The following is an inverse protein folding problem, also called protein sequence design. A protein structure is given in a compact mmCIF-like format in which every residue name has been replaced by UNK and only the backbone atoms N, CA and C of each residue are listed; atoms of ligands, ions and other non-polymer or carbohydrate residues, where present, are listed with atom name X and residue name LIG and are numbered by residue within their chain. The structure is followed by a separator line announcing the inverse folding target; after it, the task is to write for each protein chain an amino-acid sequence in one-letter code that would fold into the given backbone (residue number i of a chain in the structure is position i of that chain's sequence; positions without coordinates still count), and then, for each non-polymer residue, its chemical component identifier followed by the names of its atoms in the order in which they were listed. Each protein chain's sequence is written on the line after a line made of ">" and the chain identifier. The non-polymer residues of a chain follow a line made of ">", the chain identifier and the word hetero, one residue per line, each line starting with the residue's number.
data_IF_878510608194
#
_entry.id   IF_878510608194
#
_cell.length_a   1.000
_cell.length_b   1.000
_cell.length_c   1.000
_cell.angle_alpha   90.00
_cell.angle_beta   90.00
_cell.angle_gamma   90.00
#
_symmetry.space_group_name_H-M   'P 1'
#
loop_
_entity.id
_entity.type
_entity.pdbx_description
1 polymer ?
#
# COMPACT_ATOMS: atom_id res chain seq x y z
N UNK A 1 5.09 11.00 24.27
CA UNK A 1 5.60 10.53 22.89
C UNK A 1 4.49 9.28 22.74
N UNK A 2 3.71 8.82 21.68
CA UNK A 2 2.71 7.65 21.63
C UNK A 2 4.14 7.33 20.49
N UNK A 3 4.68 6.00 20.70
CA UNK A 3 5.38 5.30 20.08
C UNK A 3 5.17 4.87 18.54
N UNK A 4 5.84 4.57 17.62
CA UNK A 4 5.64 4.77 16.38
C UNK A 4 5.55 3.10 16.15
N UNK A 5 4.79 2.58 15.58
CA UNK A 5 5.11 1.03 15.36
C UNK A 5 4.96 0.57 14.01
N UNK A 6 4.33 1.36 13.18
CA UNK A 6 4.00 1.36 11.57
C UNK A 6 4.67 2.08 11.01
N UNK A 7 5.24 1.78 9.78
CA UNK A 7 5.81 2.55 8.98
C UNK A 7 5.35 2.42 7.52
N UNK A 8 5.30 2.85 6.84
CA UNK A 8 4.89 3.20 5.68
C UNK A 8 5.73 4.05 4.54
N UNK A 9 6.84 3.41 4.22
CA UNK A 9 8.00 4.61 3.52
C UNK A 9 7.93 4.41 1.89
N UNK A 10 8.19 5.08 1.17
CA UNK A 10 8.58 5.34 -0.27
C UNK A 10 9.86 4.87 -0.66
N UNK A 11 10.41 4.93 -1.44
CA UNK A 11 11.58 4.56 -2.00
C UNK A 11 11.57 4.81 -3.13
N UNK A 12 11.00 5.13 -4.00
CA UNK A 12 10.94 5.43 -5.07
C UNK A 12 9.40 5.87 -5.90
N UNK A 13 8.93 6.96 -6.90
CA UNK A 13 8.01 6.98 -7.12
C UNK A 13 7.80 6.62 -9.15
N UNK A 14 8.99 6.30 -9.11
CA UNK A 14 9.11 5.08 -10.67
C UNK A 14 7.72 4.66 -10.49
N UNK A 15 7.31 4.36 -11.67
CA UNK A 15 6.16 3.25 -11.58
C UNK A 15 6.03 2.88 -13.18
N UNK A 16 6.48 1.54 -13.89
CA UNK A 16 6.29 1.25 -14.92
C UNK A 16 4.94 0.87 -15.58
N UNK A 17 3.51 0.93 -14.57
CA UNK A 17 2.27 0.94 -14.89
C UNK A 17 1.03 2.33 -14.95
N UNK A 18 0.43 2.41 -15.20
CA UNK A 18 -0.51 3.71 -14.80
C UNK A 18 -1.81 2.80 -14.69
N UNK A 19 -2.15 2.43 -13.09
CA UNK A 19 -3.00 2.11 -13.13
C UNK A 19 -4.45 2.82 -12.48
N UNK A 20 -5.79 2.45 -12.98
CA UNK A 20 -6.57 3.16 -13.06
C UNK A 20 -7.31 3.70 -12.07
N UNK A 21 -7.16 2.61 -10.82
CA UNK A 21 -7.11 3.43 -9.55
C UNK A 21 -5.98 4.06 -8.60
N UNK A 22 -4.83 4.11 -9.37
CA UNK A 22 -3.93 5.35 -8.92
C UNK A 22 -3.85 6.79 -9.24
N UNK A 23 -3.28 7.31 -7.89
CA UNK A 23 -3.58 8.58 -7.92
C UNK A 23 -1.68 9.25 -8.05
N UNK A 24 -1.05 8.36 -8.46
CA UNK A 24 0.19 8.73 -8.73
C UNK A 24 0.82 10.14 -9.62
N UNK A 25 0.26 10.17 -10.25
CA UNK A 25 0.44 11.58 -11.56
C UNK A 25 -0.21 12.78 -10.58
N UNK A 26 -1.37 12.48 -9.88
CA UNK A 26 -1.61 13.53 -9.50
C UNK A 26 -0.94 14.42 -7.97
N UNK A 27 -0.24 13.38 -7.34
CA UNK A 27 0.16 13.81 -6.40
C UNK A 27 1.87 13.75 -6.56
N UNK A 28 2.37 13.33 -7.32
CA UNK A 28 4.03 13.08 -7.40
C UNK A 28 4.66 14.40 -8.09
N UNK A 29 5.88 15.33 -7.38
CA UNK A 29 6.10 16.42 -8.21
C UNK A 29 7.29 15.38 -9.29
N UNK A 30 8.69 15.96 -9.39
CA UNK A 30 9.49 14.92 -10.11
C UNK A 30 9.40 13.40 -9.60
N UNK A 31 9.95 12.64 -11.06
CA UNK A 31 9.87 11.02 -11.07
C UNK A 31 11.63 11.02 -10.39
N UNK A 32 11.38 9.69 -9.13
CA UNK A 32 12.90 10.31 -8.78
C UNK A 32 12.75 8.57 -7.95
N UNK A 33 14.35 8.61 -7.45
CA UNK A 33 14.48 6.92 -6.50
C UNK A 33 14.90 7.91 -5.54
N UNK A 34 14.87 7.10 -4.12
CA UNK A 34 15.67 7.87 -2.72
C UNK A 34 17.24 7.31 -3.26
N UNK A 35 17.96 8.39 -2.69
CA UNK A 35 19.45 7.78 -3.09
C UNK A 35 19.64 7.39 -1.63
N UNK A 36 20.62 6.44 -1.32
CA UNK A 36 21.28 5.45 -0.19
C UNK A 36 21.52 6.52 1.14
N UNK A 37 22.18 7.23 0.54
CA UNK A 37 21.95 8.40 1.84
C UNK A 37 21.18 9.22 2.28
N UNK A 38 20.42 9.29 1.83
CA UNK A 38 18.99 10.18 1.87
C UNK A 38 17.72 8.81 2.99
N UNK A 39 18.50 7.49 2.52
CA UNK A 39 17.61 6.51 2.71
C UNK A 39 17.97 5.91 4.29
N UNK A 40 19.27 6.59 4.66
CA UNK A 40 20.01 6.31 5.94
C UNK A 40 20.01 7.41 7.03
N UNK A 41 19.38 8.70 6.50
CA UNK A 41 18.79 9.72 6.83
C UNK A 41 17.34 9.32 7.71
N UNK A 42 16.67 8.99 6.59
CA UNK A 42 15.10 8.46 6.74
C UNK A 42 14.94 7.18 8.12
N UNK A 43 15.93 6.42 8.11
CA UNK A 43 16.05 5.35 9.12
C UNK A 43 16.19 5.90 10.03
N UNK A 44 17.55 7.07 10.37
CA UNK A 44 18.02 7.51 11.23
C UNK A 44 17.09 8.52 12.15
N UNK A 45 16.23 8.86 11.18
CA UNK A 45 15.12 9.73 11.81
C UNK A 45 14.04 9.17 12.34
N UNK A 46 13.85 7.89 12.13
CA UNK A 46 12.74 7.04 12.65
C UNK A 46 13.77 5.55 13.88
N UNK A 47 14.74 5.67 14.22
CA UNK A 47 15.40 4.44 14.77
C UNK A 47 15.16 4.08 15.65
N UNK A 48 14.91 5.29 16.76
CA UNK A 48 14.90 4.99 18.37
C UNK A 48 13.12 4.66 18.25
N UNK A 49 12.18 4.51 16.75
CA UNK A 49 10.89 3.73 17.08
C UNK A 49 10.74 2.56 17.52
N UNK A 50 9.86 1.49 18.12
CA UNK A 50 9.70 0.61 17.66
C UNK A 50 8.72 -0.04 16.39
N UNK A 51 9.66 0.08 15.83
CA UNK A 51 8.79 -0.17 14.53
C UNK A 51 8.05 -1.72 14.60
N UNK A 52 7.26 -2.01 14.29
CA UNK A 52 7.02 -3.67 14.42
C UNK A 52 6.75 -3.82 12.76
N UNK A 53 6.12 -3.32 12.05
CA UNK A 53 5.64 -3.71 10.82
C UNK A 53 5.95 -2.54 9.75
N UNK A 54 6.41 -2.49 8.78
CA UNK A 54 7.04 -1.42 7.99
C UNK A 54 6.74 -2.05 6.48
N UNK A 55 5.94 -1.07 5.33
CA UNK A 55 6.02 -1.49 4.37
C UNK A 55 6.98 -0.64 3.17
N UNK A 56 7.72 -1.13 2.36
CA UNK A 56 8.78 -0.64 1.41
C UNK A 56 7.91 -0.49 0.23
N UNK A 57 6.99 0.28 0.05
CA UNK A 57 5.69 0.92 -0.88
C UNK A 57 5.11 2.10 -1.22
N UNK A 58 4.65 2.85 -2.17
CA UNK A 58 4.12 4.12 -2.14
C UNK A 58 3.68 4.17 -3.63
N UNK A 59 4.06 5.22 -4.31
CA UNK A 59 3.70 5.79 -5.83
C UNK A 59 4.06 4.60 -6.64
N UNK A 60 5.48 4.45 -6.23
CA UNK A 60 6.15 3.91 -7.33
C UNK A 60 6.19 2.23 -7.27
N UNK A 61 6.89 1.65 -8.34
CA UNK A 61 7.80 0.07 -8.04
C UNK A 61 8.74 0.04 -7.76
N UNK A 62 8.73 -0.24 -5.99
CA UNK A 62 9.74 -0.79 -5.21
C UNK A 62 11.05 -1.51 -5.62
N UNK A 63 10.44 -2.50 -6.53
CA UNK A 63 11.54 -3.39 -8.08
C UNK A 63 12.06 -2.15 -8.75
N UNK A 64 12.11 -1.51 -9.32
CA UNK A 64 12.23 -0.05 -10.08
C UNK A 64 13.68 0.61 -9.27
N UNK A 65 13.39 0.41 -8.00
CA UNK A 65 15.02 1.29 -7.48
C UNK A 65 16.16 0.21 -7.82
N UNK A 66 17.00 1.20 -8.56
CA UNK A 66 17.96 0.54 -8.80
C UNK A 66 18.83 -0.69 -8.09
N UNK A 67 19.08 0.62 -6.71
CA UNK A 67 19.13 -0.18 -5.30
C UNK A 67 18.76 -0.86 -4.49
N UNK A 68 17.71 -1.48 -4.64
CA UNK A 68 16.58 -2.06 -3.75
C UNK A 68 16.58 -2.84 -2.86
N UNK A 69 17.42 -3.86 -3.14
CA UNK A 69 18.45 -4.83 -2.16
C UNK A 69 19.34 -4.21 -0.77
N UNK A 70 19.57 -3.15 -1.45
CA UNK A 70 20.33 -2.13 -0.45
C UNK A 70 19.64 -1.80 0.04
N UNK A 71 18.81 -1.58 0.01
CA UNK A 71 17.42 -0.39 0.65
C UNK A 71 17.00 -1.53 1.61
N UNK A 72 16.56 -2.82 1.33
CA UNK A 72 15.93 -3.95 2.08
C UNK A 72 17.17 -4.15 3.35
N UNK A 73 18.23 -4.55 2.78
CA UNK A 73 19.43 -4.79 3.70
C UNK A 73 19.38 -3.79 4.88
N UNK A 74 20.01 -2.40 4.73
CA UNK A 74 19.94 -0.91 5.32
C UNK A 74 18.39 -1.34 6.62
N UNK A 75 17.48 -1.39 5.30
CA UNK A 75 16.30 -1.33 6.80
C UNK A 75 16.66 -2.85 8.06
N UNK A 76 16.89 -3.82 7.23
CA UNK A 76 16.97 -4.86 7.99
C UNK A 76 18.65 -4.90 9.39
N UNK A 77 19.16 -4.20 8.84
CA UNK A 77 20.23 -3.78 9.95
C UNK A 77 19.62 -2.69 10.96
N UNK A 78 18.77 -1.73 10.59
CA UNK A 78 18.36 -0.99 11.90
C UNK A 78 16.89 -1.66 12.23
N UNK A 79 16.23 -2.32 11.50
CA UNK A 79 15.15 -2.67 12.51
C UNK A 79 15.52 -4.58 12.28
N UNK A 80 15.89 -5.25 12.38
CA UNK A 80 16.03 -6.75 12.67
C UNK A 80 14.95 -7.62 12.75
N UNK A 81 13.80 -7.10 13.48
CA UNK A 81 12.81 -7.75 13.96
C UNK A 81 11.75 -7.43 13.26
N UNK A 82 11.60 -6.00 12.53
CA UNK A 82 10.54 -5.87 11.96
C UNK A 82 10.08 -6.27 11.00
N UNK A 83 9.02 -6.25 11.04
CA UNK A 83 8.15 -7.02 9.56
C UNK A 83 8.06 -6.46 8.35
N UNK A 84 9.19 -6.65 7.48
CA UNK A 84 9.38 -6.06 6.09
C UNK A 84 8.36 -6.70 5.24
N UNK A 85 7.23 -5.68 4.76
CA UNK A 85 6.49 -5.90 3.23
C UNK A 85 6.96 -5.12 2.47
N UNK A 86 6.94 -5.54 1.10
CA UNK A 86 6.78 -5.04 0.13
C UNK A 86 5.70 -5.52 -0.73
N UNK A 87 5.71 -4.45 -1.52
CA UNK A 87 4.06 -5.03 -2.77
C UNK A 87 4.82 -4.70 -4.10
N UNK A 88 4.80 -5.64 -5.14
CA UNK A 88 4.86 -5.41 -6.45
C UNK A 88 4.03 -5.41 -7.09
N UNK A 89 4.09 -4.97 -8.36
CA UNK A 89 3.06 -5.73 -9.45
C UNK A 89 3.24 -6.29 -10.97
N UNK A 90 4.40 -6.85 -10.10
CA UNK A 90 5.07 -8.44 -11.45
C UNK A 90 5.03 -7.79 -12.94
N UNK A 91 4.93 -6.88 -13.15
CA UNK A 91 5.62 -6.60 -14.82
C UNK A 91 7.17 -6.62 -15.17
N UNK A 92 7.97 -7.18 -14.51
CA UNK A 92 9.53 -7.19 -15.23
C UNK A 92 9.75 -8.62 -15.03
N UNK A 93 10.95 -8.73 -15.62
CA UNK A 93 11.48 -9.74 -15.20
C UNK A 93 12.27 -10.02 -13.81
N UNK A 94 12.33 -11.27 -13.29
CA UNK A 94 13.04 -11.82 -12.33
C UNK A 94 14.16 -11.61 -12.04
N UNK A 95 15.32 -10.79 -11.56
CA UNK A 95 16.57 -10.68 -11.75
C UNK A 95 17.25 -11.28 -10.49
N UNK A 96 19.27 -11.00 -10.25
CA UNK A 96 19.68 -11.22 -9.49
C UNK A 96 19.17 -10.16 -7.87
N UNK A 97 19.25 -9.02 -8.46
CA UNK A 97 18.68 -7.71 -7.26
C UNK A 97 17.16 -8.56 -6.67
N UNK A 98 16.51 -8.77 -7.35
CA UNK A 98 15.14 -9.75 -6.81
C UNK A 98 15.15 -10.57 -6.02
N UNK A 99 15.98 -11.44 -6.53
CA UNK A 99 16.44 -12.74 -5.64
C UNK A 99 17.60 -12.31 -4.16
N UNK A 100 18.02 -11.07 -4.11
CA UNK A 100 18.84 -10.74 -2.99
C UNK A 100 17.60 -10.21 -1.96
N UNK A 101 16.90 -9.28 -2.74
CA UNK A 101 15.58 -8.87 -2.08
C UNK A 101 14.95 -9.88 -0.98
N UNK A 102 14.53 -10.56 -1.62
CA UNK A 102 13.83 -11.96 -0.74
C UNK A 102 14.56 -12.38 0.64
N UNK A 103 16.19 -12.27 0.80
CA UNK A 103 16.36 -12.45 2.05
C UNK A 103 16.13 -11.48 3.19
N UNK A 104 15.58 -10.27 2.87
CA UNK A 104 15.08 -9.71 3.94
C UNK A 104 13.68 -8.89 4.01
N UNK A 105 12.58 -9.55 2.81
CA UNK A 105 11.54 -9.22 3.04
C UNK A 105 10.99 -10.64 3.29
N UNK A 106 9.99 -10.04 4.70
CA UNK A 106 8.87 -11.18 5.31
C UNK A 106 7.59 -11.18 4.94
N UNK A 107 7.17 -10.52 3.89
CA UNK A 107 5.82 -10.46 3.30
C UNK A 107 5.97 -9.49 1.74
N UNK A 108 5.34 -10.43 1.21
CA UNK A 108 5.39 -9.92 -0.72
C UNK A 108 4.32 -9.82 -0.92
N UNK A 109 3.71 -8.87 -1.34
CA UNK A 109 2.54 -8.70 -1.72
C UNK A 109 2.56 -8.38 -3.82
N UNK A 110 1.77 -9.52 -3.76
CA UNK A 110 1.65 -9.55 -5.70
C UNK A 110 0.35 -8.96 -6.05
N UNK A 111 0.36 -7.81 -6.86
CA UNK A 111 -0.68 -6.79 -6.76
C UNK A 111 -1.42 -7.35 -8.41
N UNK A 112 -2.63 -8.43 -8.05
CA UNK A 112 -2.98 -8.89 -9.25
C UNK A 112 -4.92 -8.74 -9.02
N UNK A 113 -5.25 -7.90 -9.79
CA UNK A 113 -6.32 -6.79 -9.65
C UNK A 113 -7.66 -7.38 -11.05
N UNK A 114 -7.79 -8.37 -10.98
CA UNK A 114 -8.51 -9.09 -12.26
C UNK A 114 -7.77 -10.04 -13.07
N UNK A 115 -8.66 -10.60 -13.94
CA UNK A 115 -8.26 -12.43 -14.61
C UNK A 115 -7.79 -11.37 -16.20
N UNK A 116 -6.94 -11.94 -16.91
CA UNK A 116 -6.96 -11.69 -18.30
C UNK A 116 -7.07 -9.63 -18.76
N UNK A 117 -8.45 -9.29 -19.29
CA UNK A 117 -8.30 -8.43 -20.01
C UNK A 117 -9.14 -7.19 -18.75
N UNK A 118 -9.39 -7.79 -17.91
CA UNK A 118 -10.01 -6.86 -16.40
C UNK A 118 -8.48 -6.75 -15.64
N UNK A 119 -7.69 -7.24 -15.92
CA UNK A 119 -6.22 -7.05 -15.20
C UNK A 119 -5.53 -5.78 -16.20
N UNK A 120 -5.43 -6.35 -17.34
CA UNK A 120 -4.56 -5.45 -18.41
C UNK A 120 -5.90 -4.04 -18.71
N UNK A 121 -6.71 -3.73 -18.30
CA UNK A 121 -7.04 -2.65 -18.15
C UNK A 121 -7.35 -1.70 -17.14
N UNK A 122 -7.32 -2.12 -15.71
CA UNK A 122 -7.12 -1.80 -14.13
C UNK A 122 -5.63 -1.50 -14.14
N UNK A 123 -4.69 -2.36 -14.54
CA UNK A 123 -3.30 -2.03 -14.60
C UNK A 123 -2.31 -1.51 -15.81
N UNK A 124 -3.25 -1.15 -16.53
CA UNK A 124 -2.68 -0.42 -17.85
C UNK A 124 -1.21 -0.03 -17.84
N UNK A 125 -0.41 0.24 -18.24
CA UNK A 125 -0.12 -0.89 -19.85
C UNK A 125 0.61 -2.04 -19.39
N UNK A 126 -0.27 -2.61 -18.34
CA UNK A 126 0.30 -4.14 -18.13
C UNK A 126 -0.22 -5.14 -19.03
N UNK A 127 0.68 -6.13 -18.68
CA UNK A 127 0.39 -7.47 -20.36
C UNK A 127 0.43 -8.55 -19.37
N UNK A 128 -1.07 -9.24 -19.38
CA UNK A 128 -0.98 -10.72 -18.70
C UNK A 128 0.19 -11.64 -19.17
N UNK A 129 0.20 -11.72 -20.01
CA UNK A 129 1.37 -12.49 -20.40
C UNK A 129 2.93 -12.68 -19.96
N UNK A 130 3.51 -11.11 -19.55
CA UNK A 130 4.09 -10.82 -18.29
C UNK A 130 3.86 -10.75 -17.18
N UNK A 131 2.80 -10.80 -16.62
CA UNK A 131 2.38 -11.70 -15.51
C UNK A 131 2.40 -13.14 -15.01
N UNK A 132 2.35 -13.65 -15.97
CA UNK A 132 2.07 -14.93 -15.98
C UNK A 132 4.09 -15.54 -16.30
N UNK A 133 4.77 -14.86 -17.02
CA UNK A 133 5.99 -15.49 -16.93
C UNK A 133 6.70 -15.04 -16.11
N UNK A 134 6.51 -13.79 -15.19
CA UNK A 134 6.92 -13.77 -13.66
C UNK A 134 6.73 -14.84 -12.71
N UNK A 135 5.13 -14.90 -12.89
CA UNK A 135 4.77 -16.59 -11.84
C UNK A 135 5.19 -17.33 -12.15
N UNK A 136 6.18 -17.96 -13.59
CA UNK A 136 6.73 -18.85 -13.63
C UNK A 136 8.20 -18.71 -13.70
N UNK A 137 8.75 -17.75 -13.70
CA UNK A 137 10.06 -17.75 -12.97
C UNK A 137 10.27 -17.18 -11.53
N UNK A 138 9.48 -16.79 -10.62
CA UNK A 138 8.95 -16.97 -9.70
C UNK A 138 9.23 -18.50 -8.79
N UNK A 139 8.54 -19.00 -9.91
CA UNK A 139 8.66 -20.91 -9.07
C UNK A 139 10.21 -21.50 -8.89
N UNK A 140 11.06 -20.85 -9.49
CA UNK A 140 12.50 -20.89 -8.61
C UNK A 140 13.30 -20.42 -7.67
N UNK A 141 12.45 -19.02 -7.70
CA UNK A 141 13.01 -18.64 -6.30
C UNK A 141 13.13 -18.97 -4.95
N UNK A 142 14.36 -18.63 -4.16
CA UNK A 142 13.92 -18.89 -3.02
C UNK A 142 13.20 -18.38 -1.85
N UNK A 143 12.17 -18.45 -1.41
CA UNK A 143 11.33 -17.46 -0.96
C UNK A 143 12.07 -17.91 0.95
N UNK A 144 12.80 -18.10 1.08
CA UNK A 144 13.09 -18.24 2.86
C UNK A 144 11.47 -18.29 3.70
N UNK A 145 11.88 -17.70 4.31
CA UNK A 145 10.89 -17.12 5.30
C UNK A 145 9.21 -16.36 4.87
N UNK A 146 9.92 -15.71 3.79
CA UNK A 146 8.78 -14.43 3.28
C UNK A 146 7.55 -15.34 2.77
N UNK A 147 6.73 -14.62 3.36
CA UNK A 147 5.33 -14.77 3.38
C UNK A 147 4.55 -14.68 1.64
N UNK A 148 3.86 -14.94 0.79
CA UNK A 148 3.50 -14.54 -0.72
C UNK A 148 2.01 -14.24 -0.37
N UNK A 149 1.62 -13.18 -0.12
CA UNK A 149 0.15 -12.89 -0.82
C UNK A 149 -0.19 -12.23 -1.52
N UNK A 150 -1.41 -12.83 -2.55
CA UNK A 150 -2.21 -12.18 -3.46
C UNK A 150 -2.91 -11.21 -3.32
N UNK A 151 -2.52 -9.53 -3.59
CA UNK A 151 -3.05 -8.42 -3.08
C UNK A 151 -4.31 -7.76 -4.45
N UNK A 152 -5.27 -8.31 -4.20
CA UNK A 152 -6.30 -7.27 -5.23
C UNK A 152 -6.92 -6.43 -4.67
N UNK A 153 -7.23 -5.15 -5.27
CA UNK A 153 -8.07 -3.92 -5.50
C UNK A 153 -9.44 -4.70 -5.74
N UNK A 154 -10.72 -5.09 -5.69
CA UNK A 154 -11.91 -5.29 -5.93
C UNK A 154 -12.73 -3.62 -6.41
N UNK A 155 -13.16 -4.06 -7.83
CA UNK A 155 -14.12 -2.76 -8.14
C UNK A 155 -15.35 -3.68 -8.58
N UNK A 156 -16.34 -2.82 -9.02
CA UNK A 156 -17.42 -3.16 -9.71
C UNK A 156 -17.34 -4.11 -11.10
N UNK A 157 -16.36 -3.75 -12.15
CA UNK A 157 -15.86 -4.46 -12.72
C UNK A 157 -15.21 -5.72 -12.98
N UNK A 158 -14.37 -6.29 -11.75
CA UNK A 158 -14.05 -7.05 -11.86
C UNK A 158 -14.10 -8.53 -10.36
N UNK A 159 -15.12 -7.67 -9.73
CA UNK A 159 -15.52 -8.69 -8.74
C UNK A 159 -15.57 -10.31 -9.44
N UNK A 160 -16.23 -10.35 -10.65
CA UNK A 160 -16.51 -11.61 -11.11
C UNK A 160 -15.13 -12.22 -11.23
N UNK A 161 -13.99 -11.88 -11.58
CA UNK A 161 -12.72 -12.42 -11.55
C UNK A 161 -11.49 -13.30 -10.44
N UNK A 162 -12.33 -12.58 -8.94
CA UNK A 162 -11.66 -13.48 -7.85
C UNK A 162 -11.66 -14.26 -7.47
N UNK A 163 -12.51 -15.80 -8.25
CA UNK A 163 -12.57 -16.98 -8.24
C UNK A 163 -11.35 -17.40 -8.95
N UNK A 164 -11.17 -16.63 -10.31
CA UNK A 164 -9.76 -17.41 -11.32
C UNK A 164 -8.93 -16.80 -10.78
N UNK A 165 -8.28 -15.93 -9.89
CA UNK A 165 -7.24 -15.01 -9.22
C UNK A 165 -7.09 -16.24 -8.54
N UNK A 166 -8.28 -16.74 -7.67
CA UNK A 166 -7.83 -17.67 -6.41
C UNK A 166 -7.69 -18.85 -7.10
N UNK A 167 -7.78 -19.25 -7.86
CA UNK A 167 -7.28 -20.34 -8.60
C UNK A 167 -5.85 -20.59 -9.35
N UNK A 168 -5.77 -19.13 -9.60
CA UNK A 168 -4.28 -19.11 -10.18
C UNK A 168 -3.43 -18.96 -9.01
N UNK A 169 -3.92 -18.39 -7.93
CA UNK A 169 -2.74 -18.47 -6.65
C UNK A 169 -2.44 -19.74 -6.46
N UNK A 170 -3.66 -20.57 -6.09
CA UNK A 170 -3.38 -22.30 -5.61
C UNK A 170 -2.76 -22.48 -6.78
N UNK A 171 -2.53 -22.56 -8.17
CA UNK A 171 -1.73 -23.12 -9.30
C UNK A 171 -0.49 -23.17 -8.77
N UNK A 172 0.11 -21.42 -8.88
CA UNK A 172 0.80 -21.01 -8.51
C UNK A 172 1.65 -21.49 -6.96
N UNK A 173 0.94 -21.81 -6.28
CA UNK A 173 1.49 -22.15 -4.68
C UNK A 173 2.09 -20.56 -4.18
N UNK A 174 0.66 -19.99 -4.48
CA UNK A 174 1.24 -18.40 -3.48
C UNK A 174 0.07 -18.55 -2.04
N UNK A 175 0.32 -17.72 -1.33
CA UNK A 175 -0.03 -17.94 -0.41
C UNK A 175 -1.31 -17.44 0.02
N UNK A 176 -2.00 -15.94 0.89
CA UNK A 176 -3.15 -15.82 0.94
C UNK A 176 -3.67 -15.23 0.21
N UNK A 177 -5.39 -14.89 -0.49
CA UNK A 177 -6.04 -14.09 -1.33
C UNK A 177 -6.02 -12.95 -0.10
N UNK A 178 -6.00 -11.68 -0.53
CA UNK A 178 -6.34 -10.40 -0.03
C UNK A 178 -7.08 -9.60 -0.48
N UNK A 179 -8.29 -9.01 -0.18
CA UNK A 179 -9.33 -8.36 -0.86
C UNK A 179 -9.44 -7.07 -0.44
N UNK A 180 -9.31 -5.87 -1.54
CA UNK A 180 -9.56 -4.44 -0.78
C UNK A 180 -10.46 -3.78 -1.78
N UNK A 181 -11.39 -3.10 -1.08
CA UNK A 181 -12.30 -3.06 -1.84
C UNK A 181 -11.81 -1.49 -2.56
N UNK A 182 -11.71 -0.91 -3.79
CA UNK A 182 -11.61 0.34 -4.48
C UNK A 182 -11.66 1.60 -3.67
N UNK A 183 -10.80 2.28 -3.79
CA UNK A 183 -10.94 3.60 -2.96
C UNK A 183 -10.88 4.96 -3.94
N UNK A 184 -11.55 5.64 -4.03
CA UNK A 184 -11.41 7.21 -4.69
C UNK A 184 -10.52 7.65 -3.66
N UNK A 185 -9.30 8.23 -3.94
CA UNK A 185 -8.47 8.86 -3.71
C UNK A 185 -8.39 10.37 -3.67
N UNK A 186 -9.37 11.12 -2.93
CA UNK A 186 -9.23 12.62 -3.13
C UNK A 186 -10.03 12.87 -4.12
N UNK A 187 -10.66 13.81 -4.64
CA UNK A 187 -12.02 14.35 -5.55
C UNK A 187 -11.50 14.17 -6.89
N UNK A 188 -10.00 13.50 -7.70
CA UNK A 188 -8.92 13.31 -8.88
C UNK A 188 -8.38 12.02 -8.69
N UNK A 189 -9.28 10.93 -8.46
CA UNK A 189 -8.95 9.82 -9.63
C UNK A 189 -9.55 9.46 -10.51
N UNK A 190 -8.78 8.66 -11.30
CA UNK A 190 -9.01 8.26 -12.45
C UNK A 190 -10.43 7.32 -12.72
N UNK A 191 -10.49 6.96 -11.73
CA UNK A 191 -11.13 5.62 -11.64
C UNK A 191 -12.68 6.33 -10.62
N UNK A 192 -13.72 6.45 -11.52
CA UNK A 192 -15.23 6.78 -10.92
C UNK A 192 -15.93 6.41 -10.15
N UNK A 193 -16.67 6.92 -9.66
CA UNK A 193 -17.45 6.38 -8.21
C UNK A 193 -18.00 5.17 -8.66
N UNK A 194 -18.54 4.90 -9.54
CA UNK A 194 -19.45 4.09 -10.12
C UNK A 194 -19.25 2.99 -10.28
N UNK A 195 -17.70 2.65 -10.50
CA UNK A 195 -16.33 1.97 -10.61
C UNK A 195 -16.36 1.25 -9.30
N UNK A 196 -15.64 2.47 -8.31
CA UNK A 196 -15.03 2.32 -7.00
C UNK A 196 -16.11 1.82 -6.02
N UNK A 197 -17.04 2.21 -5.74
CA UNK A 197 -18.14 2.44 -5.19
C UNK A 197 -19.74 1.92 -5.15
N UNK A 198 -19.89 3.13 -6.08
CA UNK A 198 -21.21 2.99 -6.57
C UNK A 198 -22.22 1.93 -7.15
N UNK A 199 -21.33 1.50 -8.19
CA UNK A 199 -21.34 0.37 -9.43
C UNK A 199 -21.80 -0.75 -9.08
N UNK A 200 -21.33 -1.21 -7.71
CA UNK A 200 -21.56 -2.84 -7.23
C UNK A 200 -23.20 -2.77 -7.37
N UNK A 201 -23.65 -4.08 -8.13
CA UNK A 201 -24.95 -4.58 -7.89
C UNK A 201 -24.99 -5.45 -5.99
N UNK A 202 -26.57 -5.66 -5.72
CA UNK A 202 -26.92 -6.41 -4.81
C UNK A 202 -26.05 -7.70 -4.52
N UNK A 203 -26.05 -8.25 -5.86
CA UNK A 203 -25.46 -10.02 -6.34
C UNK A 203 -24.13 -9.64 -5.86
N UNK A 204 -23.46 -8.40 -6.90
CA UNK A 204 -21.85 -8.45 -6.35
C UNK A 204 -22.29 -8.22 -4.54
N UNK A 205 -22.27 -7.66 -4.19
CA UNK A 205 -22.06 -7.10 -2.80
C UNK A 205 -22.53 -8.69 -2.27
N UNK A 206 -23.96 -9.28 -2.40
CA UNK A 206 -24.30 -10.97 -1.64
C UNK A 206 -22.87 -11.73 -1.74
N UNK A 207 -22.45 -11.68 -3.36
CA UNK A 207 -21.34 -12.73 -3.84
C UNK A 207 -20.02 -12.46 -2.81
N UNK A 208 -19.46 -10.92 -2.65
CA UNK A 208 -18.42 -11.07 -1.75
C UNK A 208 -18.87 -11.16 -0.25
N UNK A 209 -19.62 -10.98 -0.02
CA UNK A 209 -20.63 -11.27 1.43
C UNK A 209 -20.58 -13.01 1.55
N UNK A 210 -20.80 -13.89 0.74
CA UNK A 210 -21.35 -15.02 0.73
C UNK A 210 -19.77 -16.05 0.92
N UNK A 211 -19.26 -15.28 -0.32
CA UNK A 211 -17.80 -16.33 -0.43
C UNK A 211 -16.29 -15.58 0.20
N UNK A 212 -16.25 -14.47 0.31
CA UNK A 212 -15.43 -13.38 0.54
C UNK A 212 -14.62 -13.01 1.47
N UNK A 213 -16.07 -12.35 2.39
CA UNK A 213 -15.87 -11.38 3.52
C UNK A 213 -14.93 -12.12 4.00
N UNK A 214 -14.10 -13.20 4.62
CA UNK A 214 -12.78 -12.71 5.41
C UNK A 214 -11.47 -12.70 5.05
N UNK A 215 -11.76 -12.38 3.67
CA UNK A 215 -10.56 -11.91 2.70
C UNK A 215 -10.32 -10.80 2.48
N UNK A 216 -11.92 -10.08 2.55
CA UNK A 216 -11.83 -8.63 2.53
C UNK A 216 -11.23 -7.57 3.63
N UNK A 217 -10.56 -6.66 3.24
CA UNK A 217 -9.26 -6.08 4.69
C UNK A 217 -10.23 -4.80 4.85
N UNK A 218 -10.73 -4.00 5.74
CA UNK A 218 -11.12 -3.17 6.54
C UNK A 218 -12.10 -2.80 7.64
N UNK A 219 -12.62 -1.97 8.07
CA UNK A 219 -14.17 -2.06 9.06
C UNK A 219 -15.39 -1.68 8.92
N UNK A 220 -16.46 -2.41 8.97
CA UNK A 220 -17.90 -1.87 8.58
C UNK A 220 -17.98 -0.43 10.01
N UNK A 221 -17.24 -0.14 10.83
CA UNK A 221 -17.40 0.86 11.47
C UNK A 221 -16.12 1.63 11.63
N UNK A 222 -16.10 3.16 11.17
CA UNK A 222 -14.60 3.97 11.06
C UNK A 222 -15.05 5.01 11.96
N UNK A 223 -14.44 4.90 13.01
CA UNK A 223 -14.29 6.26 13.90
C UNK A 223 -12.80 7.40 13.98
N UNK A 224 -12.63 8.36 13.34
CA UNK A 224 -11.42 9.10 13.40
C UNK A 224 -10.71 9.05 14.64
N UNK A 225 -11.02 8.87 15.87
CA UNK A 225 -10.50 8.57 17.51
C UNK A 225 -9.65 7.01 17.00
N UNK A 226 -10.21 6.30 15.99
CA UNK A 226 -9.38 4.91 15.86
C UNK A 226 -8.76 4.86 15.10
N UNK A 227 -8.52 6.02 14.14
CA UNK A 227 -7.22 5.84 13.37
C UNK A 227 -5.72 5.43 13.70
N UNK A 228 -5.70 4.46 13.39
CA UNK A 228 -4.15 4.09 13.62
C UNK A 228 -3.13 4.80 13.06
N UNK A 229 -2.74 4.90 11.89
CA UNK A 229 -2.25 6.18 11.44
C UNK A 229 -1.94 7.04 12.31
N UNK A 230 -2.70 7.88 12.99
CA UNK A 230 -3.02 9.11 13.71
C UNK A 230 -1.98 8.73 14.92
N UNK A 231 -2.30 7.47 15.67
CA UNK A 231 -2.14 7.18 17.09
C UNK A 231 0.07 6.44 16.28
N UNK A 232 -0.47 5.30 15.53
CA UNK A 232 0.94 4.71 15.69
C UNK A 232 1.71 4.72 14.58
N UNK A 233 0.73 5.13 13.21
CA UNK A 233 1.22 5.38 11.81
C UNK A 233 2.77 6.49 12.03
N UNK A 234 3.44 6.52 10.00
CA UNK A 234 3.90 6.78 9.53
C UNK A 234 4.16 6.62 8.30
N UNK A 235 3.81 8.16 7.41
CA UNK A 235 3.73 7.77 5.89
C UNK A 235 4.86 8.94 5.43
N UNK A 236 5.85 8.54 4.47
CA UNK A 236 6.75 9.21 3.96
C UNK A 236 7.03 8.98 2.25
N UNK A 237 7.27 10.02 1.89
CA UNK A 237 7.53 10.20 0.35
C UNK A 237 8.83 9.68 -0.14
N UNK A 238 8.83 10.10 -1.06
CA UNK A 238 10.69 9.72 -1.57
C UNK A 238 11.62 10.64 -1.45
N UNK A 239 10.91 11.77 -1.26
CA UNK A 239 11.36 13.19 -0.78
C UNK A 239 11.43 13.31 0.33
N UNK A 240 11.30 12.36 1.43
CA UNK A 240 11.16 12.24 3.06
C UNK A 240 10.32 13.13 3.57
N UNK A 241 9.20 13.73 2.85
CA UNK A 241 8.59 14.48 3.26
C UNK A 241 7.36 13.24 4.41
N UNK A 242 6.82 13.98 5.20
CA UNK A 242 6.03 12.92 6.64
C UNK A 242 5.08 13.31 5.97
N UNK A 243 4.17 12.44 5.87
CA UNK A 243 2.25 12.87 6.02
C UNK A 243 1.77 11.92 6.48
N UNK A 244 0.97 12.11 7.19
CA UNK A 244 -0.78 11.96 7.82
C UNK A 244 -0.73 10.28 8.06
N UNK A 245 -0.89 10.33 6.71
CA UNK A 245 -1.31 8.42 6.09
C UNK A 245 -1.27 8.64 4.47
N UNK A 246 -1.22 7.04 3.86
CA UNK A 246 -0.94 6.86 2.28
C UNK A 246 -2.54 7.02 1.91
N UNK A 247 -3.47 7.64 2.25
CA UNK A 247 -4.69 7.56 1.97
C UNK A 247 -4.93 9.47 1.54
N UNK A 248 -4.41 10.15 2.17
CA UNK A 248 -4.50 11.63 2.09
C UNK A 248 -2.52 11.89 1.43
N UNK A 249 -2.59 11.72 0.60
CA UNK A 249 -1.38 11.92 0.03
C UNK A 249 -1.18 13.04 -0.79
N UNK A 250 -2.41 14.04 -1.23
CA UNK A 250 -2.53 15.37 -1.54
C UNK A 250 -2.21 16.59 -0.09
N UNK A 251 -2.28 16.09 0.78
CA UNK A 251 -1.93 16.95 1.64
C UNK A 251 -0.73 17.51 1.93
N UNK A 252 -0.45 18.72 2.97
CA UNK A 252 0.99 19.28 2.96
C UNK A 252 1.17 18.33 3.51
N UNK A 253 2.88 18.19 3.86
CA UNK A 253 3.50 17.54 4.83
C UNK A 253 3.94 18.21 5.94
N UNK A 254 3.78 17.71 7.22
CA UNK A 254 4.37 18.28 8.18
C UNK A 254 6.02 18.23 8.41
N UNK A 255 6.71 18.29 7.85
CA UNK A 255 8.20 18.36 7.78
C UNK A 255 9.03 17.00 6.99
N UNK A 256 10.18 16.80 6.80
CA UNK A 256 11.35 16.12 6.35
C UNK A 256 11.73 15.34 7.05
N UNK A 257 12.05 14.34 6.94
CA UNK A 257 13.23 13.22 7.81
C UNK A 257 14.78 13.22 7.37
N UNK A 258 14.92 14.23 5.70
CA UNK A 258 16.44 14.56 5.91
C UNK A 258 16.85 15.40 6.12
N UNK A 259 15.81 15.74 7.40
CA UNK A 259 16.64 17.25 8.09
C UNK A 259 15.92 17.43 9.47
N UNK A 260 14.79 16.79 9.84
CA UNK A 260 14.80 16.34 11.34
C UNK A 260 14.33 14.66 11.49
N UNK A 261 14.13 15.05 12.58
CA UNK A 261 13.51 13.81 13.20
C UNK A 261 12.46 13.48 13.45
N UNK A 262 11.31 11.72 13.59
CA UNK A 262 10.20 12.19 13.55
C UNK A 262 9.68 12.90 14.80
N UNK A 263 10.14 12.78 15.77
CA UNK A 263 9.75 13.40 17.04
C UNK A 263 9.30 14.97 16.86
N UNK A 264 10.63 15.49 16.16
CA UNK A 264 10.14 17.07 15.63
C UNK A 264 9.47 17.48 15.46
N UNK A 265 9.13 16.34 14.10
CA UNK A 265 7.71 16.52 13.32
C UNK A 265 6.95 16.38 14.13
N UNK A 266 6.61 15.75 14.59
CA UNK A 266 5.39 15.23 15.52
C UNK A 266 5.21 16.09 16.97
N UNK A 267 6.18 16.80 17.29
CA UNK A 267 5.88 18.22 17.62
C UNK A 267 5.41 19.73 17.75
N UNK A 268 5.51 19.70 16.34
CA UNK A 268 4.64 20.56 15.70
C UNK A 268 3.45 21.00 15.90
N UNK A 269 2.97 22.27 15.70
CA UNK A 269 1.27 22.82 16.03
C UNK A 269 0.31 22.03 15.06
N UNK A 270 0.82 22.24 13.48
CA UNK A 270 0.02 21.76 12.60
C UNK A 270 0.05 20.00 12.79
N UNK A 271 1.10 18.84 13.35
CA UNK A 271 0.23 17.65 13.24
C UNK A 271 -0.09 17.46 14.55
N UNK A 272 0.40 18.14 15.38
CA UNK A 272 -0.45 17.84 16.76
C UNK A 272 -2.19 18.40 16.78
N UNK A 273 -2.55 19.61 15.88
CA UNK A 273 -3.76 19.80 15.37
C UNK A 273 -4.24 18.67 14.68
N UNK A 274 -3.76 17.95 14.02
CA UNK A 274 -4.35 17.00 12.97
C UNK A 274 -4.55 16.22 14.50
N UNK A 275 -3.33 15.79 14.77
CA UNK A 275 -4.14 14.12 15.81
C UNK A 275 -5.34 15.09 16.90
N UNK A 276 -5.17 15.60 17.26
CA UNK A 276 -6.40 16.57 18.51
C UNK A 276 -7.86 16.39 17.58
N UNK A 277 -7.70 16.79 16.15
CA UNK A 277 -8.95 17.00 15.69
C UNK A 277 -9.38 15.51 15.48
N UNK A 278 -8.76 14.92 15.32
CA UNK A 278 -8.90 13.10 15.04
C UNK A 278 -9.71 12.36 16.45
N UNK A 279 -8.36 12.89 17.38
CA UNK A 279 -9.47 12.16 18.42
C UNK A 279 -9.92 12.90 19.39
N UNK A 280 -10.95 13.93 19.12
CA UNK A 280 -12.08 14.52 19.83
C UNK A 280 -13.35 14.20 18.14
N UNK A 281 -12.67 13.44 17.14
CA UNK A 281 -13.62 13.04 16.00
C UNK A 281 -13.97 14.13 15.16
N UNK A 282 -13.39 15.20 15.53
CA UNK A 282 -13.78 16.74 14.69
C UNK A 282 -12.61 16.63 14.04
N UNK A 283 -12.20 16.16 12.96
CA UNK A 283 -10.67 15.98 12.02
C UNK A 283 -11.00 17.68 11.22
N UNK A 284 -9.20 18.05 10.94
CA UNK A 284 -8.82 19.17 10.36
C UNK A 284 -9.49 18.58 8.81
N UNK A 285 -8.97 19.94 7.62
CA UNK A 285 -8.92 19.32 6.01
C UNK A 285 -8.08 18.05 5.68
N UNK A 286 -7.04 17.80 6.84
CA UNK A 286 -6.12 16.81 6.44
C UNK A 286 -6.82 15.48 6.67
N UNK A 287 -7.98 15.45 7.62
CA UNK A 287 -8.31 13.65 7.42
C UNK A 287 -9.95 14.14 7.12
N UNK A 288 -10.78 14.85 6.68
CA UNK A 288 -12.53 15.45 6.75
C UNK A 288 -13.08 14.38 5.52
N UNK A 289 -12.43 14.53 4.76
CA UNK A 289 -12.57 13.82 3.26
C UNK A 289 -12.05 12.28 3.08
N UNK A 290 -11.72 11.82 4.39
CA UNK A 290 -10.69 10.46 4.37
C UNK A 290 -11.73 9.25 3.60
N UNK A 291 -11.17 9.30 2.57
CA UNK A 291 -12.09 7.82 1.91
C UNK A 291 -12.32 6.27 2.96
N UNK A 292 -11.89 6.13 3.57
CA UNK A 292 -12.09 4.96 4.13
C UNK A 292 -13.32 5.13 5.19
N UNK A 293 -14.09 6.16 5.58
CA UNK A 293 -15.09 6.37 5.75
C UNK A 293 -16.18 6.38 4.59
N UNK A 294 -16.13 6.39 3.33
CA UNK A 294 -16.92 6.27 2.03
C UNK A 294 -16.99 4.50 2.51
N UNK A 295 -16.21 3.82 2.35
CA UNK A 295 -16.42 2.06 2.08
C UNK A 295 -17.14 1.36 3.41
N UNK A 296 -17.23 2.35 4.60
CA UNK A 296 -18.05 1.31 5.64
C UNK A 296 -19.05 1.05 5.37
N UNK A 297 -20.02 1.63 4.34
CA UNK A 297 -21.15 1.00 3.75
C UNK A 297 -21.18 -0.09 3.28
N UNK A 298 -20.57 -0.17 2.10
CA UNK A 298 -20.01 -1.78 1.28
C UNK A 298 -19.55 -2.44 2.48
N UNK A 299 -18.40 -2.48 3.35
CA UNK A 299 -17.90 -3.25 4.16
C UNK A 299 -19.09 -3.73 5.01
N UNK A 300 -19.63 -2.44 5.75
CA UNK A 300 -21.33 -3.60 6.55
C UNK A 300 -22.01 -4.24 5.58
N UNK A 301 -22.43 -4.06 4.77
CA UNK A 301 -22.84 -5.06 3.76
C UNK A 301 -22.75 -6.16 3.17
N UNK A 302 -20.85 -6.05 3.20
CA UNK A 302 -20.43 -7.73 2.91
C UNK A 302 -19.78 -8.10 4.21
N UNK A 303 -20.38 -7.78 5.54
CA UNK A 303 -20.25 -8.15 7.03
C UNK A 303 -18.95 -8.51 7.15
N UNK A 304 -18.16 -7.52 6.67
CA UNK A 304 -16.81 -7.44 7.39
C UNK A 304 -16.95 -6.30 8.98
N UNK A 305 -16.61 -7.31 9.81
CA UNK A 305 -16.35 -7.29 11.35
C UNK A 305 -15.17 -6.13 12.15
#
# INVERSE_FOLDING_TARGET
>A
MDKITYAYLETTNYCNLDCSFCNRDEVIGSLKHMSLDDWGKLLDGIKHHPIQEAKLMGMGEPMLHPQFDEVCRMFKEVFPKCKLIVATNCQYNINDKFRECMKYIDMLYFSIDGYKESYERDRAPAKWKKLIRFLEQFKSVERYDCDVVVNYVVNAYNVQDIEKIDNLRKENNLGKLRLNIAQIWDAETKMSDDIATSGYTEEDLNYLRENWNKQIMGKSKWDFKDCFWVQNGIYTTVEGHVKMCCLNTGAEPFGNLFVNSIDEIRKTEEYQNVKRGCETNNPTDHCKNCSYKELTPILSHVGVQ
#
